data_IF_771206551454
#
_entry.id   IF_771206551454
#
_cell.length_a   1.000
_cell.length_b   1.000
_cell.length_c   1.000
_cell.angle_alpha   90.00
_cell.angle_beta   90.00
_cell.angle_gamma   90.00
#
_symmetry.space_group_name_H-M   'P 1'
#
loop_
_entity.id
_entity.type
_entity.pdbx_description
1 polymer ?
#
# COMPACT_ATOMS: atom_id res chain seq x y z
N UNK A 1 10.94 -2.57 23.33
CA UNK A 1 10.38 -2.37 22.00
C UNK A 1 11.46 -2.49 21.40
N UNK A 2 10.97 -3.99 20.27
CA UNK A 2 11.59 -4.32 19.26
C UNK A 2 11.86 -3.16 17.84
N UNK A 3 12.57 -2.88 17.29
CA UNK A 3 12.76 -1.98 16.02
C UNK A 3 11.95 -2.80 14.84
N UNK A 4 10.41 -2.25 15.03
CA UNK A 4 9.90 -3.02 13.59
C UNK A 4 10.92 -3.10 12.54
N UNK A 5 11.46 -4.11 11.90
CA UNK A 5 12.10 -3.73 11.00
C UNK A 5 11.21 -3.04 9.29
N UNK A 6 11.44 -2.20 9.23
CA UNK A 6 10.71 -1.05 8.15
C UNK A 6 11.21 -1.47 6.70
N UNK A 7 11.91 -2.23 6.85
CA UNK A 7 12.70 -2.64 5.66
C UNK A 7 11.25 -4.22 5.02
N UNK A 8 11.39 -4.78 6.12
CA UNK A 8 10.36 -5.88 5.97
C UNK A 8 8.95 -6.00 5.50
N UNK A 9 8.19 -4.82 5.68
CA UNK A 9 6.91 -4.12 5.62
C UNK A 9 7.00 -3.41 4.66
N UNK A 10 8.03 -2.86 4.55
CA UNK A 10 7.93 -2.31 2.88
C UNK A 10 8.09 -3.46 1.65
N UNK A 11 8.83 -4.15 1.68
CA UNK A 11 8.68 -5.68 0.82
C UNK A 11 7.30 -6.09 0.54
N UNK A 12 6.36 -6.73 2.36
CA UNK A 12 5.60 -7.28 2.01
C UNK A 12 4.05 -6.26 1.64
N UNK A 13 4.58 -4.83 1.37
CA UNK A 13 3.38 -3.83 1.13
C UNK A 13 3.70 -3.32 -0.43
N UNK A 14 4.72 -3.65 -1.08
CA UNK A 14 5.04 -3.84 -2.47
C UNK A 14 4.12 -5.04 -3.35
N UNK A 15 4.92 -6.31 -2.43
CA UNK A 15 3.95 -7.91 -3.10
C UNK A 15 2.24 -7.02 -2.97
N UNK A 16 1.99 -6.60 -1.41
CA UNK A 16 0.37 -6.55 -1.44
C UNK A 16 -0.17 -5.57 -2.58
N UNK A 17 0.71 -4.32 -2.56
CA UNK A 17 0.08 -3.56 -3.46
C UNK A 17 0.17 -3.87 -4.99
N UNK A 18 0.87 -4.95 -5.44
CA UNK A 18 0.93 -5.23 -6.72
C UNK A 18 -0.37 -6.28 -6.93
N UNK A 19 -0.72 -6.70 -6.25
CA UNK A 19 -2.22 -7.34 -6.59
C UNK A 19 -3.65 -6.79 -6.80
N UNK A 20 -3.84 -5.27 -6.06
CA UNK A 20 -4.69 -4.44 -6.62
C UNK A 20 -4.35 -3.51 -7.62
N UNK A 21 -4.22 -3.93 -8.96
CA UNK A 21 -4.27 -3.28 -9.43
C UNK A 21 -4.84 -1.70 -9.66
N UNK A 22 -5.69 -1.00 -8.76
CA UNK A 22 -6.60 -0.14 -8.64
C UNK A 22 -5.81 0.70 -7.86
N UNK A 23 -4.90 0.22 -7.05
CA UNK A 23 -3.75 1.13 -6.19
C UNK A 23 -2.30 2.05 -7.05
N UNK A 24 -2.55 1.67 -8.06
CA UNK A 24 -1.54 1.88 -8.62
C UNK A 24 -1.27 2.50 -9.92
N UNK A 25 -2.79 1.59 -11.01
CA UNK A 25 -3.35 1.58 -12.13
C UNK A 25 -3.87 2.86 -12.70
N UNK A 26 -3.62 4.79 -12.66
CA UNK A 26 -4.16 5.68 -12.87
C UNK A 26 -5.24 5.00 -14.46
N UNK A 27 -4.76 4.74 -15.25
CA UNK A 27 -5.30 4.36 -16.20
C UNK A 27 -6.95 3.18 -16.39
N UNK A 28 -7.24 2.99 -14.99
CA UNK A 28 -8.20 1.59 -14.58
C UNK A 28 -9.13 2.89 -14.33
N UNK A 29 -10.50 2.55 -14.66
CA UNK A 29 -11.91 3.19 -14.24
C UNK A 29 -11.85 3.05 -12.64
N UNK A 30 -11.53 1.64 -12.19
CA UNK A 30 -11.19 1.65 -10.97
C UNK A 30 -10.18 2.25 -9.90
N UNK A 31 -9.46 3.03 -10.72
CA UNK A 31 -8.35 3.67 -9.40
C UNK A 31 -9.16 4.99 -9.16
N UNK A 32 -10.40 5.23 -9.60
CA UNK A 32 -10.62 6.56 -9.02
C UNK A 32 -12.42 5.95 -8.26
N UNK A 33 -12.41 4.41 -7.89
CA UNK A 33 -13.39 3.92 -7.16
C UNK A 33 -12.82 3.97 -5.57
N UNK A 34 -13.13 5.38 -4.79
CA UNK A 34 -12.75 5.47 -3.79
C UNK A 34 -13.22 4.27 -2.83
N UNK A 35 -14.23 3.64 -2.97
CA UNK A 35 -14.67 1.98 -1.97
C UNK A 35 -13.87 1.38 -2.19
N UNK A 36 -13.46 0.92 -3.30
CA UNK A 36 -12.87 -0.28 -4.27
C UNK A 36 -11.19 0.11 -3.43
N UNK A 37 -10.59 1.34 -3.33
CA UNK A 37 -9.12 1.49 -3.18
C UNK A 37 -8.90 1.45 -1.51
N UNK A 38 -10.01 2.34 -0.86
CA UNK A 38 -10.12 1.42 0.82
C UNK A 38 -10.68 0.52 0.85
N UNK A 39 -11.21 -0.83 0.50
CA UNK A 39 -11.28 -2.42 0.96
C UNK A 39 -9.65 -2.68 0.57
N UNK A 40 -9.30 -2.41 -0.36
CA UNK A 40 -8.03 -2.75 -0.83
C UNK A 40 -6.78 -2.42 0.09
N UNK A 41 -7.03 -0.78 0.31
CA UNK A 41 -6.05 -0.81 1.73
C UNK A 41 -6.17 -1.25 2.95
N UNK A 42 -7.73 -1.46 3.42
CA UNK A 42 -7.94 -2.32 4.55
C UNK A 42 -7.17 -4.05 4.22
N UNK A 43 -7.62 -4.14 3.69
CA UNK A 43 -7.09 -5.85 3.46
C UNK A 43 -5.59 -5.65 3.55
N UNK A 44 -4.82 -5.07 2.50
CA UNK A 44 -3.31 -4.95 2.81
C UNK A 44 -2.83 -4.55 4.23
N UNK A 45 -3.81 -3.34 5.39
CA UNK A 45 -3.50 -3.02 6.33
C UNK A 45 -3.62 -4.86 7.69
N UNK A 46 -4.57 -5.38 7.61
CA UNK A 46 -4.86 -6.72 7.59
C UNK A 46 -3.35 -7.94 7.47
N UNK A 47 -2.92 -7.64 6.51
CA UNK A 47 -2.01 -8.63 6.24
C UNK A 47 -0.38 -8.12 6.21
N UNK A 48 -0.47 -6.60 6.64
CA UNK A 48 1.07 -5.56 7.48
C UNK A 48 1.03 -6.13 8.77
N UNK A 49 -0.23 -6.03 9.45
CA UNK A 49 -0.29 -5.94 10.99
C UNK A 49 0.36 -4.30 11.32
N UNK A 50 -0.05 -3.70 10.32
CA UNK A 50 -0.45 -1.87 10.55
C UNK A 50 -1.50 -1.78 10.17
N UNK A 51 -1.73 -0.24 10.22
CA UNK A 51 -2.51 0.61 10.67
C UNK A 51 -2.54 1.25 8.74
N UNK A 52 -4.13 1.40 8.27
CA UNK A 52 -4.08 1.66 6.79
C UNK A 52 -3.61 3.46 6.44
N UNK A 53 -3.56 3.72 7.51
CA UNK A 53 -3.06 5.00 7.55
C UNK A 53 -1.56 4.95 7.74
N UNK A 54 -0.70 4.37 8.08
CA UNK A 54 0.91 3.91 7.76
C UNK A 54 1.01 3.31 6.75
N UNK A 55 0.33 1.98 6.10
CA UNK A 55 0.14 1.83 5.30
C UNK A 55 0.22 2.83 3.50
N UNK A 56 -0.85 3.81 3.71
CA UNK A 56 -0.67 4.74 2.64
C UNK A 56 0.33 5.64 2.86
N UNK A 57 0.86 5.97 3.92
CA UNK A 57 2.41 6.81 4.16
C UNK A 57 3.57 5.77 3.69
N UNK A 58 3.50 4.54 4.02
CA UNK A 58 4.87 4.09 4.14
C UNK A 58 4.86 3.96 2.17
N UNK A 59 3.55 3.44 1.59
CA UNK A 59 2.97 3.36 -0.16
C UNK A 59 3.75 4.61 -0.51
N UNK A 60 3.34 5.99 -0.33
CA UNK A 60 3.67 7.22 -0.50
C UNK A 60 5.28 7.67 -0.80
N UNK A 61 6.20 7.23 0.38
CA UNK A 61 7.40 7.09 0.97
C UNK A 61 7.78 6.34 -1.07
N UNK A 62 7.94 4.77 -0.53
CA UNK A 62 8.20 4.68 -1.77
C UNK A 62 7.82 4.55 -3.19
N UNK A 63 6.73 5.08 -3.45
CA UNK A 63 6.33 5.79 -4.66
C UNK A 63 7.50 6.85 -5.05
N UNK A 64 7.63 7.73 -3.93
CA UNK A 64 8.59 8.92 -4.15
C UNK A 64 9.99 8.50 -4.17
N UNK A 65 10.55 7.31 -3.92
CA UNK A 65 11.91 6.80 -3.93
C UNK A 65 12.45 6.11 -5.06
N UNK A 66 11.02 5.48 -6.06
CA UNK A 66 11.51 4.60 -6.97
C UNK A 66 10.95 5.31 -8.93
N UNK A 67 9.75 6.59 -8.27
CA UNK A 67 8.93 6.79 -9.56
C UNK A 67 9.60 8.31 -9.87
N UNK A 68 10.86 8.74 -9.81
CA UNK A 68 11.08 9.51 -9.94
C UNK A 68 12.01 9.82 -11.94
#
# INVERSE_FOLDING_TARGET
MNPVNFELIDEVLIEEVRKPVNLYNAKLKSYRDRNEAEKSWFIISQTTNISVAECKQSWKRLRNKYVR
#
